data_IF_664956232684
#
_entry.id   IF_664956232684
#
_cell.length_a   1.000
_cell.length_b   1.000
_cell.length_c   1.000
_cell.angle_alpha   90.00
_cell.angle_beta   90.00
_cell.angle_gamma   90.00
#
_symmetry.space_group_name_H-M   'P 1'
#
loop_
_entity.id
_entity.type
_entity.pdbx_description
1 polymer ?
#
# COMPACT_ATOMS: atom_id res chain seq x y z
N UNK A 1 -12.70 -27.14 14.98
CA UNK A 1 -12.63 -25.74 15.66
C UNK A 1 -11.79 -25.48 15.36
N UNK A 2 -12.00 -24.12 14.13
CA UNK A 2 -10.79 -23.23 13.93
C UNK A 2 -11.07 -21.83 14.40
N UNK A 3 -9.88 -21.64 15.32
CA UNK A 3 -10.00 -20.27 15.90
C UNK A 3 -9.41 -19.50 14.67
N UNK A 4 -10.42 -18.67 14.19
CA UNK A 4 -10.21 -17.27 13.70
C UNK A 4 -10.74 -16.01 14.23
N UNK A 5 -10.41 -15.93 15.50
CA UNK A 5 -10.68 -14.54 16.09
C UNK A 5 -9.69 -13.77 16.15
N UNK A 6 -9.59 -12.75 15.01
CA UNK A 6 -8.87 -11.75 14.78
C UNK A 6 -9.61 -10.48 14.38
N UNK A 7 -11.01 -10.71 13.88
CA UNK A 7 -11.58 -9.49 13.70
C UNK A 7 -13.50 -10.04 14.07
N UNK A 8 -13.85 -8.91 14.47
CA UNK A 8 -15.15 -8.88 14.33
C UNK A 8 -15.75 -8.22 13.00
N UNK A 9 -16.24 -9.41 12.48
CA UNK A 9 -16.53 -9.33 10.76
C UNK A 9 -18.67 -9.39 10.40
N UNK A 10 -19.13 -8.38 10.03
CA UNK A 10 -20.13 -8.65 10.08
C UNK A 10 -20.15 -9.33 8.45
N UNK A 11 -21.45 -10.67 7.88
CA UNK A 11 -21.18 -10.81 6.80
C UNK A 11 -22.58 -10.34 5.94
N UNK A 12 -22.46 -10.24 5.15
CA UNK A 12 -23.24 -9.88 3.79
C UNK A 12 -24.78 -11.00 3.90
N UNK A 13 -25.88 -10.75 3.25
CA UNK A 13 -27.25 -11.98 2.75
C UNK A 13 -26.82 -12.97 2.00
N UNK A 14 -27.20 -14.12 2.00
CA UNK A 14 -27.10 -15.27 1.16
C UNK A 14 -27.31 -14.50 -0.38
N UNK A 15 -27.79 -13.94 -0.99
CA UNK A 15 -28.15 -13.16 -1.99
C UNK A 15 -26.70 -12.69 -2.27
N UNK A 16 -26.33 -11.82 -1.86
CA UNK A 16 -25.12 -10.63 -2.12
C UNK A 16 -24.04 -12.26 -2.00
N UNK A 17 -23.76 -12.95 -1.18
CA UNK A 17 -22.82 -14.06 -1.25
C UNK A 17 -22.95 -14.81 -2.47
N UNK A 18 -24.01 -15.29 -2.50
CA UNK A 18 -24.90 -16.20 -4.04
C UNK A 18 -24.17 -15.40 -4.98
N UNK A 19 -24.03 -13.88 -5.26
CA UNK A 19 -23.74 -13.30 -6.40
C UNK A 19 -22.69 -13.20 -6.42
N UNK A 20 -21.37 -13.08 -5.26
CA UNK A 20 -20.28 -13.25 -5.51
C UNK A 20 -19.40 -14.18 -5.94
N UNK A 21 -20.02 -15.67 -5.48
CA UNK A 21 -19.52 -17.02 -5.32
C UNK A 21 -19.84 -17.43 -6.93
N UNK A 22 -20.87 -16.79 -7.66
CA UNK A 22 -21.10 -16.85 -9.25
C UNK A 22 -20.26 -15.88 -9.66
N UNK A 23 -19.99 -14.77 -9.25
CA UNK A 23 -19.00 -13.61 -10.07
C UNK A 23 -17.40 -14.50 -9.99
N UNK A 24 -17.14 -14.85 -8.89
CA UNK A 24 -16.14 -15.66 -8.59
C UNK A 24 -15.54 -16.72 -9.44
N UNK A 25 -16.82 -17.65 -9.69
CA UNK A 25 -16.87 -19.06 -9.94
C UNK A 25 -15.92 -19.69 -8.60
N UNK A 26 -16.63 -19.79 -7.68
CA UNK A 26 -15.94 -20.90 -6.46
C UNK A 26 -17.15 -20.15 -5.06
N UNK A 27 -17.45 -21.05 -4.38
CA UNK A 27 -17.84 -20.26 -3.15
C UNK A 27 -17.25 -19.59 -1.99
N UNK A 28 -17.53 -18.33 -1.78
CA UNK A 28 -17.06 -17.31 -1.40
C UNK A 28 -18.25 -16.61 -0.45
N UNK A 29 -17.89 -16.03 0.74
CA UNK A 29 -18.87 -14.99 1.18
C UNK A 29 -18.53 -13.31 1.25
N UNK A 30 -19.13 -12.24 0.91
CA UNK A 30 -18.52 -11.33 1.71
C UNK A 30 -18.58 -10.66 2.92
N UNK A 31 -17.47 -10.29 3.71
CA UNK A 31 -17.27 -9.76 5.12
C UNK A 31 -16.97 -8.68 5.03
N UNK A 32 -17.58 -7.32 5.99
CA UNK A 32 -17.40 -6.23 6.47
C UNK A 32 -16.46 -6.51 7.69
N UNK A 33 -15.34 -6.09 7.95
CA UNK A 33 -15.07 -5.72 9.38
C UNK A 33 -15.40 -4.11 9.76
N UNK A 34 -16.13 -4.56 10.84
CA UNK A 34 -16.14 -3.10 11.25
C UNK A 34 -15.18 -2.74 12.93
N UNK A 35 -14.98 -1.42 12.96
CA UNK A 35 -14.43 -1.44 14.51
C UNK A 35 -14.55 -0.98 15.05
N UNK A 36 -15.68 -1.90 15.68
CA UNK A 36 -16.40 -1.60 17.29
C UNK A 36 -15.50 -2.48 18.25
N UNK A 37 -14.69 -1.73 19.20
CA UNK A 37 -13.30 -2.03 20.12
C UNK A 37 -12.30 -1.63 19.92
N UNK A 38 -11.79 -0.69 20.29
CA UNK A 38 -10.59 -0.34 20.09
C UNK A 38 -9.73 -1.30 20.81
N UNK A 39 -10.47 -2.11 21.65
CA UNK A 39 -9.23 -2.74 22.95
C UNK A 39 -9.06 -4.08 22.83
N UNK A 40 -8.70 -4.11 21.69
CA UNK A 40 -7.64 -5.19 21.73
C UNK A 40 -6.03 -4.95 22.51
N UNK A 41 -6.03 -5.94 23.59
CA UNK A 41 -4.67 -5.83 24.06
C UNK A 41 -4.34 -6.83 22.93
N UNK A 42 -2.60 -6.32 22.28
CA UNK A 42 -1.58 -7.44 22.01
C UNK A 42 -0.95 -7.37 23.04
N UNK A 43 -0.91 -8.94 23.56
CA UNK A 43 -0.18 -9.47 24.60
C UNK A 43 1.36 -9.46 23.90
N UNK A 44 2.18 -8.78 24.05
CA UNK A 44 3.91 -8.48 24.50
C UNK A 44 4.34 -9.96 24.62
N UNK A 45 4.53 -10.78 23.11
CA UNK A 45 5.47 -11.47 23.45
C UNK A 45 6.88 -11.28 22.88
N UNK A 46 7.80 -11.22 23.74
CA UNK A 46 9.57 -10.72 23.79
C UNK A 46 10.20 -11.42 22.37
N UNK A 47 10.93 -10.55 21.95
CA UNK A 47 11.77 -10.63 20.94
C UNK A 47 12.50 -11.29 20.31
N UNK A 48 11.78 -10.74 19.05
CA UNK A 48 12.52 -9.81 17.87
C UNK A 48 12.13 -9.02 17.10
N UNK A 49 12.73 -8.22 16.33
CA UNK A 49 12.49 -7.55 15.25
C UNK A 49 11.41 -7.65 14.76
N UNK A 50 10.52 -7.40 14.95
CA UNK A 50 8.75 -8.05 14.60
C UNK A 50 8.33 -6.88 14.49
N UNK A 51 7.94 -5.97 13.21
CA UNK A 51 7.23 -4.71 12.63
C UNK A 51 6.25 -4.80 13.84
N UNK A 52 6.00 -3.20 14.23
CA UNK A 52 5.52 -3.46 15.67
C UNK A 52 4.24 -3.10 15.19
N UNK A 53 3.22 -3.75 15.10
CA UNK A 53 1.81 -3.53 14.90
C UNK A 53 1.33 -2.73 16.70
N UNK A 54 1.71 -1.58 16.34
CA UNK A 54 1.13 -0.80 17.29
C UNK A 54 -0.13 -0.52 17.53
N UNK A 55 -0.93 -0.66 18.90
CA UNK A 55 -2.45 -0.88 18.99
C UNK A 55 -3.10 0.44 18.19
N UNK A 56 -2.59 1.64 17.74
CA UNK A 56 -2.87 2.77 17.31
C UNK A 56 -3.29 2.73 15.25
N UNK A 57 -2.64 1.53 15.35
CA UNK A 57 -2.30 1.62 13.86
C UNK A 57 -3.21 -0.11 13.55
N UNK A 58 -4.53 -0.05 14.08
CA UNK A 58 -5.09 -0.86 13.53
C UNK A 58 -6.00 -1.46 11.96
N UNK A 59 -5.72 -2.38 11.33
CA UNK A 59 -5.37 -2.85 10.35
C UNK A 59 -6.65 -3.71 10.42
N UNK A 60 -7.69 -3.42 9.00
CA UNK A 60 -8.47 -4.39 9.15
C UNK A 60 -7.95 -4.97 8.15
N UNK A 61 -8.86 -5.61 6.65
CA UNK A 61 -8.33 -6.35 5.62
C UNK A 61 -6.55 -6.03 4.90
N UNK A 62 -6.23 -4.72 5.73
CA UNK A 62 -4.87 -4.69 4.86
C UNK A 62 -3.99 -5.35 5.03
N UNK A 63 -2.91 -5.51 4.23
CA UNK A 63 -1.68 -6.46 4.29
C UNK A 63 -0.95 -5.87 5.26
N UNK A 64 -0.11 -4.75 5.29
CA UNK A 64 1.08 -3.99 5.90
C UNK A 64 0.96 -3.02 6.38
N UNK A 65 -0.12 -2.11 6.15
CA UNK A 65 0.12 -1.16 6.62
C UNK A 65 -1.33 0.18 5.79
N UNK A 66 -1.82 1.13 6.87
CA UNK A 66 -2.92 1.96 6.54
C UNK A 66 -2.99 2.57 5.18
N UNK A 67 -1.67 3.02 4.84
CA UNK A 67 -1.52 3.78 2.93
C UNK A 67 -0.12 3.07 2.56
N UNK A 68 -0.32 3.25 1.65
CA UNK A 68 0.27 2.94 0.40
C UNK A 68 0.80 3.79 -0.22
N UNK A 69 2.03 5.04 -0.08
CA UNK A 69 2.67 5.91 -0.72
C UNK A 69 3.64 5.87 -2.14
N UNK A 70 3.54 6.37 -3.34
CA UNK A 70 4.86 5.82 -4.22
C UNK A 70 4.58 7.57 -5.04
N UNK A 71 5.87 7.54 -5.47
CA UNK A 71 5.94 8.87 -6.21
C UNK A 71 6.05 8.74 -7.70
N UNK A 72 5.37 9.53 -8.46
CA UNK A 72 5.06 9.83 -10.03
C UNK A 72 6.66 9.51 -10.85
N UNK A 73 7.35 9.86 -9.99
CA UNK A 73 8.67 9.99 -10.60
C UNK A 73 9.49 8.63 -10.31
N UNK A 74 9.66 7.90 -9.26
CA UNK A 74 9.75 6.23 -9.00
C UNK A 74 9.25 5.79 -9.68
N UNK A 75 7.76 5.78 -10.36
CA UNK A 75 6.97 5.17 -11.50
C UNK A 75 7.68 5.71 -12.85
N UNK A 76 7.88 6.77 -12.91
CA UNK A 76 8.50 7.28 -14.37
C UNK A 76 9.43 6.50 -14.47
N UNK A 77 10.35 6.09 -13.39
CA UNK A 77 11.73 5.70 -13.67
C UNK A 77 11.59 4.13 -13.80
N UNK A 78 10.44 3.68 -13.60
CA UNK A 78 10.43 2.28 -13.76
C UNK A 78 9.86 2.21 -15.02
N UNK A 79 8.68 2.53 -15.31
CA UNK A 79 8.33 2.69 -16.86
C UNK A 79 9.72 2.89 -17.64
N UNK A 80 10.44 3.98 -17.83
CA UNK A 80 11.58 3.95 -18.54
C UNK A 80 12.46 2.56 -18.53
N UNK A 81 12.39 1.95 -17.61
CA UNK A 81 14.04 1.04 -17.72
C UNK A 81 13.15 -0.09 -17.76
N UNK A 82 11.71 -0.14 -18.03
CA UNK A 82 10.65 -1.74 -18.82
C UNK A 82 10.95 -1.42 -20.01
N UNK A 83 10.42 -0.14 -20.56
CA UNK A 83 10.86 0.23 -21.95
C UNK A 83 12.40 0.04 -22.43
N UNK A 84 12.97 0.59 -21.88
CA UNK A 84 14.49 0.17 -22.39
C UNK A 84 14.89 -1.75 -22.29
N UNK A 85 14.65 -2.17 -21.79
CA UNK A 85 14.99 -3.13 -21.48
C UNK A 85 13.83 -4.13 -22.70
N UNK A 86 12.96 -3.90 -23.03
CA UNK A 86 11.66 -4.74 -24.44
C UNK A 86 12.42 -4.37 -25.59
N UNK A 87 12.99 -2.69 -25.75
CA UNK A 87 13.52 -2.36 -27.13
C UNK A 87 15.20 -2.71 -27.49
N UNK A 88 16.10 -3.30 -26.95
CA UNK A 88 16.99 -3.95 -26.63
C UNK A 88 16.77 -5.37 -27.23
N UNK A 89 15.90 -6.35 -26.30
CA UNK A 89 14.92 -7.55 -27.34
C UNK A 89 14.51 -7.62 -28.49
N UNK A 90 14.68 -6.90 -28.85
CA UNK A 90 14.05 -6.81 -30.63
C UNK A 90 12.50 -7.19 -30.32
N UNK A 91 11.86 -6.47 -29.40
CA UNK A 91 10.50 -6.88 -29.65
C UNK A 91 10.02 -5.89 -30.46
N UNK A 92 9.23 -5.53 -31.51
CA UNK A 92 8.52 -4.62 -32.26
C UNK A 92 8.06 -4.29 -31.17
N UNK A 93 8.53 -2.47 -31.37
CA UNK A 93 7.73 -1.14 -30.82
C UNK A 93 6.60 -1.37 -30.21
N UNK A 94 6.19 -2.30 -28.85
CA UNK A 94 5.24 -1.98 -27.74
C UNK A 94 5.83 -1.39 -26.88
N UNK A 95 5.64 -0.10 -26.77
CA UNK A 95 5.95 0.21 -25.26
C UNK A 95 4.75 -0.28 -24.47
N UNK A 96 5.73 -0.95 -22.81
CA UNK A 96 4.67 -1.41 -21.82
C UNK A 96 4.74 -0.17 -21.05
N UNK A 97 3.07 0.47 -21.34
CA UNK A 97 2.88 1.44 -20.25
C UNK A 97 2.30 0.31 -18.58
N UNK A 98 2.81 0.40 -18.10
CA UNK A 98 2.49 -0.21 -16.70
C UNK A 98 1.51 0.98 -16.05
N UNK A 99 0.59 0.68 -15.68
CA UNK A 99 -0.88 1.28 -14.99
C UNK A 99 -0.20 1.35 -13.39
N UNK A 100 -0.19 2.55 -12.75
CA UNK A 100 0.32 2.81 -11.75
C UNK A 100 -1.03 2.02 -10.52
N UNK A 101 -2.15 2.07 -11.02
CA UNK A 101 -2.96 1.03 -10.06
C UNK A 101 -2.70 -0.53 -9.69
N UNK A 102 -1.47 -1.24 -10.49
CA UNK A 102 -0.67 -2.30 -9.76
C UNK A 102 -0.19 -2.17 -8.90
N UNK A 103 -0.16 -1.35 -8.43
CA UNK A 103 1.21 -1.48 -7.03
C UNK A 103 -0.24 -0.82 -5.81
N UNK A 104 -1.60 -0.89 -6.17
CA UNK A 104 -2.74 -0.51 -5.65
C UNK A 104 -2.05 0.84 -4.43
N UNK A 105 -1.45 1.65 -5.14
CA UNK A 105 -1.00 2.66 -4.10
C UNK A 105 -2.39 3.60 -3.36
N UNK A 106 -2.63 4.16 -2.02
CA UNK A 106 -3.50 4.93 -1.66
C UNK A 106 -2.79 6.59 -2.18
N UNK A 107 -1.85 7.13 -2.25
CA UNK A 107 -1.48 8.32 -2.65
C UNK A 107 0.05 7.84 -3.37
N UNK A 108 -0.30 8.84 -4.54
CA UNK A 108 0.89 9.62 -5.94
C UNK A 108 0.90 10.50 -5.57
N UNK A 109 2.51 10.76 -5.32
CA UNK A 109 2.68 12.19 -5.78
C UNK A 109 3.67 12.66 -6.30
N UNK A 110 3.67 13.98 -6.59
CA UNK A 110 5.11 14.28 -7.49
C UNK A 110 5.80 15.63 -7.07
N UNK A 111 7.15 16.00 -7.36
CA UNK A 111 7.78 17.09 -7.47
C UNK A 111 9.14 16.92 -6.76
N UNK A 112 9.89 15.63 -6.70
CA UNK A 112 10.39 14.90 -6.19
C UNK A 112 11.38 14.45 -6.67
N UNK A 113 12.45 13.81 -6.47
CA UNK A 113 13.77 12.66 -6.98
C UNK A 113 12.89 11.77 -6.98
N UNK A 114 13.44 10.66 -8.27
CA UNK A 114 13.19 9.05 -8.13
C UNK A 114 13.67 8.50 -7.36
N UNK A 115 12.32 7.78 -6.43
CA UNK A 115 12.77 6.73 -4.77
C UNK A 115 13.46 7.59 -3.94
N UNK A 116 12.94 9.23 -3.90
CA UNK A 116 13.32 10.20 -2.82
C UNK A 116 12.54 9.58 -2.21
N UNK A 117 11.60 9.40 -1.90
CA UNK A 117 9.97 8.73 -1.06
C UNK A 117 11.11 7.00 0.28
N UNK A 118 11.65 6.90 -0.43
CA UNK A 118 12.90 5.88 0.72
C UNK A 118 13.04 6.44 2.04
N UNK A 119 13.95 7.39 1.51
CA UNK A 119 14.59 8.53 2.67
C UNK A 119 13.73 9.16 3.40
N UNK A 120 12.08 8.80 3.71
CA UNK A 120 11.29 9.64 4.49
C UNK A 120 10.99 9.15 5.83
N UNK A 121 11.02 9.87 6.54
CA UNK A 121 10.70 8.91 8.18
C UNK A 121 9.59 9.32 8.57
N UNK A 122 8.95 10.60 8.50
CA UNK A 122 8.06 11.34 8.39
C UNK A 122 7.29 12.39 7.15
N UNK A 123 5.90 12.76 7.26
CA UNK A 123 5.93 13.53 5.94
C UNK A 123 4.55 14.30 6.01
N UNK A 124 4.54 15.80 5.81
CA UNK A 124 2.74 16.15 6.58
C UNK A 124 2.58 16.41 4.67
N UNK A 125 1.27 16.24 4.49
CA UNK A 125 0.20 16.66 3.55
C UNK A 125 -1.00 17.03 3.82
N UNK A 126 -0.91 18.43 3.70
CA UNK A 126 -1.22 19.54 4.18
C UNK A 126 -1.99 19.60 5.63
N UNK A 127 -2.84 19.40 6.17
CA UNK A 127 -2.39 19.50 8.03
C UNK A 127 -2.34 18.11 8.57
N UNK A 128 -2.08 17.10 7.85
CA UNK A 128 -1.90 15.48 8.44
C UNK A 128 -0.57 15.04 8.31
N UNK A 129 -0.33 14.91 9.42
CA UNK A 129 1.21 14.03 9.46
C UNK A 129 0.79 12.35 9.22
N UNK A 130 1.79 12.00 8.74
CA UNK A 130 1.78 10.47 8.61
C UNK A 130 3.83 9.82 9.14
N UNK A 131 3.76 9.45 9.31
CA UNK A 131 5.35 7.83 9.84
C UNK A 131 4.98 7.44 8.88
N UNK A 132 6.18 6.77 8.27
CA UNK A 132 7.09 6.04 7.34
C UNK A 132 6.97 4.58 8.40
N UNK A 133 6.81 3.52 7.82
CA UNK A 133 6.92 2.39 7.96
C UNK A 133 7.67 1.56 7.65
N UNK A 134 8.44 2.27 6.44
CA UNK A 134 9.72 1.91 5.37
C UNK A 134 9.16 1.00 4.48
N UNK A 135 10.26 1.08 3.34
CA UNK A 135 9.43 0.42 2.20
C UNK A 135 8.70 -0.60 2.14
N UNK A 136 7.95 -0.64 1.09
CA UNK A 136 6.72 -1.77 0.67
C UNK A 136 7.79 -3.15 -0.18
N UNK A 137 7.40 -3.87 0.42
CA UNK A 137 8.29 -5.19 -0.89
C UNK A 137 7.19 -5.67 -1.33
N UNK A 138 7.11 -5.58 -2.69
CA UNK A 138 6.40 -6.34 -3.75
C UNK A 138 6.46 -7.80 -3.90
N UNK A 139 5.39 -8.32 -4.45
CA UNK A 139 5.23 -9.50 -4.91
C UNK A 139 4.93 -9.76 -5.75
N UNK A 140 4.07 -10.97 -6.64
CA UNK A 140 4.08 -11.34 -8.28
C UNK A 140 2.57 -10.62 -8.22
N UNK A 141 1.69 -9.79 -7.36
CA UNK A 141 0.37 -9.81 -7.70
C UNK A 141 0.41 -8.02 -8.52
N UNK A 142 1.92 -7.39 -8.47
CA UNK A 142 1.92 -6.52 -9.31
C UNK A 142 2.31 -6.98 -11.03
N UNK A 143 2.25 -8.12 -11.41
CA UNK A 143 2.40 -8.45 -12.76
C UNK A 143 1.48 -8.61 -13.34
N UNK A 144 -0.09 -8.84 -12.59
CA UNK A 144 -1.42 -9.01 -13.15
C UNK A 144 -2.19 -7.68 -13.46
N UNK A 145 -1.99 -7.70 -14.73
CA UNK A 145 -3.05 -6.71 -15.31
C UNK A 145 -4.32 -7.33 -15.60
N UNK A 146 -5.60 -6.37 -15.43
CA UNK A 146 -6.55 -6.62 -15.98
C UNK A 146 -7.19 -5.90 -17.32
N UNK A 147 -7.57 -6.32 -18.44
CA UNK A 147 -7.77 -5.65 -19.91
C UNK A 147 -8.45 -6.40 -20.30
N UNK A 148 -9.98 -5.62 -20.36
CA UNK A 148 -11.21 -6.60 -20.90
C UNK A 148 -11.35 -7.35 -20.08
N UNK A 149 -11.99 -7.02 -18.28
CA UNK A 149 -12.43 -8.27 -17.46
C UNK A 149 -11.59 -9.31 -17.61
N UNK A 150 -10.22 -9.77 -18.28
CA UNK A 150 -9.43 -10.63 -18.04
C UNK A 150 -8.30 -10.81 -17.55
N UNK A 151 -7.20 -11.41 -16.47
CA UNK A 151 -6.64 -11.14 -15.74
C UNK A 151 -5.41 -12.09 -16.69
N UNK A 152 -4.09 -10.79 -17.06
CA UNK A 152 -2.83 -11.33 -17.76
C UNK A 152 -2.06 -11.39 -17.15
N UNK A 153 -1.24 -12.42 -16.87
CA UNK A 153 0.11 -12.22 -15.94
C UNK A 153 1.23 -11.77 -16.86
N UNK A 154 2.33 -11.71 -16.56
CA UNK A 154 3.54 -11.11 -17.06
C UNK A 154 4.54 -11.34 -15.86
N UNK A 155 5.92 -10.98 -16.55
CA UNK A 155 6.99 -10.95 -15.43
C UNK A 155 7.46 -9.50 -14.86
N UNK A 156 6.58 -8.45 -15.85
CA UNK A 156 6.75 -7.36 -15.58
C UNK A 156 5.46 -6.84 -14.43
N UNK A 157 5.56 -5.85 -13.94
CA UNK A 157 6.95 -5.14 -13.48
C UNK A 157 7.96 -5.23 -12.84
N UNK A 158 7.68 -6.67 -11.99
CA UNK A 158 8.30 -6.96 -10.61
C UNK A 158 10.16 -7.92 -11.19
N UNK A 159 10.14 -8.15 -12.46
CA UNK A 159 11.44 -8.30 -12.80
C UNK A 159 12.07 -7.64 -12.91
N UNK A 160 12.02 -6.29 -13.72
CA UNK A 160 12.70 -5.16 -13.86
C UNK A 160 12.86 -4.22 -12.49
N UNK A 161 11.82 -4.34 -11.45
CA UNK A 161 12.39 -4.15 -10.04
C UNK A 161 13.05 -4.40 -9.31
N UNK A 162 13.18 -6.27 -9.61
CA UNK A 162 14.04 -7.07 -8.98
C UNK A 162 15.52 -6.91 -9.30
N UNK A 163 15.85 -6.14 -10.41
CA UNK A 163 17.45 -6.37 -11.06
C UNK A 163 17.78 -4.95 -9.98
N UNK A 164 17.36 -4.12 -9.94
CA UNK A 164 17.89 -2.37 -9.58
C UNK A 164 17.54 -2.44 -7.99
N UNK A 165 16.11 -2.76 -7.44
CA UNK A 165 15.43 -2.18 -6.47
C UNK A 165 15.35 -3.54 -4.70
N UNK A 166 16.51 -4.39 -5.05
CA UNK A 166 16.51 -5.96 -4.60
C UNK A 166 17.40 -5.20 -3.30
N UNK A 167 17.07 -5.40 -1.90
CA UNK A 167 17.75 -5.37 -1.12
C UNK A 167 17.56 -6.21 -0.27
N UNK A 168 18.54 -6.95 0.85
CA UNK A 168 18.42 -8.12 1.55
C UNK A 168 17.38 -9.29 1.08
N UNK A 169 17.31 -9.57 0.10
CA UNK A 169 15.97 -10.17 -0.49
C UNK A 169 14.81 -9.71 -0.79
N UNK A 170 14.52 -8.55 -0.64
CA UNK A 170 13.24 -7.80 -1.01
C UNK A 170 13.09 -7.00 -1.82
N UNK A 171 11.80 -6.58 -2.95
CA UNK A 171 11.86 -5.98 -3.94
C UNK A 171 11.21 -4.53 -3.58
N UNK A 172 11.99 -3.40 -3.08
CA UNK A 172 11.29 -2.34 -2.63
C UNK A 172 10.60 -1.27 -3.64
N UNK A 173 9.35 -1.48 -3.59
CA UNK A 173 8.83 0.25 -4.35
C UNK A 173 7.76 0.85 -3.68
N UNK A 174 7.90 2.29 -2.99
CA UNK A 174 7.14 2.84 -2.35
C UNK A 174 6.70 2.69 -0.73
N UNK A 175 6.71 3.43 -0.17
CA UNK A 175 6.76 3.42 1.37
C UNK A 175 5.28 3.51 2.02
N UNK A 176 5.42 2.43 3.38
CA UNK A 176 3.84 2.65 3.76
C UNK A 176 3.99 3.39 5.19
N UNK A 177 2.71 3.89 4.97
CA UNK A 177 2.58 4.94 5.80
C UNK A 177 1.35 4.59 7.21
N UNK A 178 1.60 5.24 8.40
CA UNK A 178 0.03 5.39 8.81
C UNK A 178 0.26 6.55 9.45
N UNK A 179 -0.81 7.10 9.62
CA UNK A 179 -1.47 8.34 10.02
C UNK A 179 -1.30 8.46 11.30
N UNK A 180 -0.40 9.79 11.87
CA UNK A 180 -0.63 10.05 12.88
C UNK A 180 -1.71 11.16 13.25
N UNK A 181 -2.52 9.81 14.14
CA UNK A 181 -3.68 10.68 15.25
C UNK A 181 -3.25 12.18 15.88
N UNK A 182 -3.98 13.26 15.85
CA UNK A 182 -4.07 14.01 17.04
C UNK A 182 -4.71 13.81 18.04
N UNK A 183 -4.59 13.54 19.05
CA UNK A 183 -5.30 12.80 20.67
C UNK A 183 -6.34 14.12 20.78
N UNK A 184 -6.25 15.12 20.52
CA UNK A 184 -7.24 15.93 20.40
C UNK A 184 -8.33 16.29 19.97
N UNK A 185 -7.82 16.37 18.52
CA UNK A 185 -9.14 15.35 16.93
C UNK A 185 -9.62 14.22 17.78
N UNK A 186 -9.12 13.35 18.00
CA UNK A 186 -9.83 11.86 18.70
C UNK A 186 -10.97 12.42 19.27
N UNK A 187 -10.68 13.29 20.20
CA UNK A 187 -12.03 13.82 21.46
C UNK A 187 -12.98 14.61 20.96
N UNK A 188 -12.67 15.45 19.68
CA UNK A 188 -13.45 16.37 18.80
C UNK A 188 -14.49 15.48 17.69
N UNK A 189 -13.88 14.12 17.61
CA UNK A 189 -14.57 13.68 16.44
C UNK A 189 -14.46 14.04 14.94
N UNK A 190 -13.96 15.70 14.95
CA UNK A 190 -13.16 16.25 13.75
C UNK A 190 -12.81 15.12 12.58
N UNK A 191 -13.17 14.88 11.22
CA UNK A 191 -12.73 14.25 10.30
C UNK A 191 -11.58 14.98 9.40
N UNK A 192 -10.89 14.49 9.31
CA UNK A 192 -9.62 14.88 8.67
C UNK A 192 -9.19 14.59 7.20
N UNK A 193 -9.27 15.83 6.30
CA UNK A 193 -9.12 15.04 4.76
C UNK A 193 -7.64 15.41 4.18
N UNK A 194 -7.11 14.93 3.01
CA UNK A 194 -6.02 14.82 2.31
C UNK A 194 -6.77 15.28 0.95
N UNK A 195 -6.10 15.97 0.18
CA UNK A 195 -6.82 16.54 -0.87
C UNK A 195 -5.74 16.47 -2.45
N UNK A 196 -6.19 16.41 -3.40
CA UNK A 196 -5.59 16.78 -4.63
C UNK A 196 -4.72 17.82 -4.75
N UNK A 197 -3.47 17.84 -4.87
CA UNK A 197 -3.07 19.15 -4.71
C UNK A 197 -2.66 20.11 -3.52
N UNK A 198 -2.59 19.05 -2.25
CA UNK A 198 -2.20 19.50 -1.22
C UNK A 198 -0.31 19.25 -0.83
N UNK A 199 0.23 20.18 -0.81
CA UNK A 199 1.46 20.14 -0.59
C UNK A 199 1.87 19.10 0.01
N UNK A 200 3.30 18.56 0.24
CA UNK A 200 3.55 17.21 0.80
C UNK A 200 5.23 17.82 1.13
N UNK A 201 5.43 17.59 2.48
CA UNK A 201 6.73 18.30 3.19
C UNK A 201 7.24 17.16 3.94
N UNK A 202 8.44 16.20 3.46
CA UNK A 202 8.71 15.41 3.86
C UNK A 202 10.03 15.67 4.98
N UNK A 203 9.78 15.01 6.00
CA UNK A 203 10.83 14.99 6.95
C UNK A 203 11.10 16.14 7.60
N UNK A 204 9.64 16.62 8.30
CA UNK A 204 9.99 17.57 9.07
C UNK A 204 11.08 17.70 10.11
N UNK A 205 11.88 18.63 9.92
CA UNK A 205 12.81 19.04 10.81
C UNK A 205 12.05 19.11 12.02
N UNK A 206 12.78 18.23 13.14
CA UNK A 206 12.29 18.13 14.52
C UNK A 206 12.61 19.90 14.93
N UNK A 207 12.02 21.28 15.09
CA UNK A 207 12.47 21.82 15.41
C UNK A 207 13.33 21.82 16.62
N UNK A 208 14.65 21.84 16.63
CA UNK A 208 15.65 22.23 17.42
C UNK A 208 15.59 23.30 18.15
N UNK A 209 15.06 23.40 19.45
CA UNK A 209 15.06 24.51 20.73
C UNK A 209 16.16 23.77 20.87
#
# INVERSE_FOLDING_TARGET
MLFLFRYDVQGYSEDVNAWFSTAVGRPCSLLRCYTINRNIICTKQRGKFSTCRDVKSQLNFSNEAQFLLISQESFSDLDNRINAVHSEKGAQQLSITINPDRFRPNLIISGGEAYGEDGWSTLRIGKNLFTSMGGCNRCQMINISNEGGRAHKSKEPLATLASYRRQKGKILFGILLRYEMDAEKEQIGEPSWVEVGDEVHPNLESAVN
#
